data_IF_978241082054
#
_entry.id   IF_978241082054
#
_cell.length_a   1.000
_cell.length_b   1.000
_cell.length_c   1.000
_cell.angle_alpha   90.00
_cell.angle_beta   90.00
_cell.angle_gamma   90.00
#
_symmetry.space_group_name_H-M   'P 1'
#
loop_
_entity.id
_entity.type
_entity.pdbx_description
1 polymer ?
#
# COMPACT_ATOMS: atom_id res chain seq x y z
N UNK A 1 16.23 44.53 3.74
CA UNK A 1 16.39 42.90 2.73
C UNK A 1 17.20 41.93 3.44
N UNK A 2 16.51 40.66 4.58
CA UNK A 2 17.42 40.05 5.12
C UNK A 2 17.62 38.18 4.71
N UNK A 3 18.29 38.13 4.02
CA UNK A 3 18.59 36.50 3.56
C UNK A 3 18.79 36.14 4.50
N UNK A 4 17.55 35.02 4.85
CA UNK A 4 17.73 34.01 6.05
C UNK A 4 18.49 32.99 5.00
N UNK A 5 19.40 33.00 5.02
CA UNK A 5 20.69 31.32 4.75
C UNK A 5 20.23 30.32 5.73
N UNK A 6 19.00 29.76 5.52
CA UNK A 6 18.68 28.64 6.08
C UNK A 6 19.44 27.16 5.49
N UNK A 7 20.76 26.74 5.67
CA UNK A 7 21.47 25.65 5.34
C UNK A 7 20.17 24.55 5.48
N UNK A 8 19.33 24.61 4.39
CA UNK A 8 18.44 22.98 4.51
C UNK A 8 19.11 21.89 4.32
N UNK A 9 18.94 21.47 5.41
CA UNK A 9 19.66 19.91 5.69
C UNK A 9 18.47 18.84 4.56
N UNK A 10 19.60 18.69 3.48
CA UNK A 10 18.74 17.61 2.50
C UNK A 10 18.63 16.54 3.11
N UNK A 11 17.80 15.79 3.27
CA UNK A 11 17.12 14.37 3.42
C UNK A 11 18.01 13.10 1.95
N UNK A 12 18.64 12.29 2.38
CA UNK A 12 19.08 11.47 1.48
C UNK A 12 19.01 10.04 1.70
N UNK A 13 17.83 9.11 0.24
CA UNK A 13 17.49 7.93 0.54
C UNK A 13 19.11 7.27 0.43
N UNK A 14 18.78 6.19 2.11
CA UNK A 14 20.49 5.14 1.55
C UNK A 14 19.75 3.84 1.18
N UNK A 15 18.86 3.94 0.68
CA UNK A 15 18.85 2.18 0.41
C UNK A 15 19.19 2.16 -1.08
N UNK A 16 19.80 1.69 -1.22
CA UNK A 16 20.85 0.37 -2.34
C UNK A 16 20.70 0.67 -3.57
N UNK A 17 21.29 1.07 -4.94
CA UNK A 17 20.46 1.99 -5.91
C UNK A 17 19.13 2.89 -6.22
N UNK A 18 19.07 3.07 -4.73
CA UNK A 18 17.88 4.64 -5.00
C UNK A 18 18.27 5.89 -5.54
N UNK A 19 18.34 6.49 -6.59
CA UNK A 19 18.43 7.47 -7.21
C UNK A 19 17.66 8.91 -7.01
N UNK A 20 16.79 8.48 -5.46
CA UNK A 20 15.55 9.82 -5.86
C UNK A 20 16.73 10.87 -4.99
N UNK A 21 16.37 12.04 -5.88
CA UNK A 21 17.13 13.32 -5.39
C UNK A 21 16.64 13.30 -4.01
N UNK A 22 17.40 14.19 -3.40
CA UNK A 22 17.23 14.88 -1.73
C UNK A 22 16.16 15.47 -1.73
N UNK A 23 15.94 15.10 -0.49
CA UNK A 23 14.39 15.69 -0.09
C UNK A 23 14.65 16.77 0.95
N UNK A 24 13.73 17.81 0.95
CA UNK A 24 13.65 19.03 1.57
C UNK A 24 13.35 18.97 2.92
N UNK A 25 12.93 17.37 3.22
CA UNK A 25 12.41 17.56 4.77
C UNK A 25 12.42 15.78 4.98
N UNK A 26 12.52 15.30 6.08
CA UNK A 26 12.45 14.07 6.67
C UNK A 26 10.76 13.44 6.45
N UNK A 27 9.80 14.44 6.68
CA UNK A 27 8.77 13.52 6.12
C UNK A 27 8.22 13.39 5.04
N UNK A 28 8.90 13.67 3.94
CA UNK A 28 9.15 13.41 2.38
C UNK A 28 10.13 12.48 2.02
N UNK A 29 11.12 11.91 2.77
CA UNK A 29 12.20 11.01 2.73
C UNK A 29 11.19 10.15 3.29
N UNK A 30 10.69 10.19 4.55
CA UNK A 30 10.19 8.65 5.13
C UNK A 30 8.90 8.61 4.46
N UNK A 31 8.11 9.09 3.88
CA UNK A 31 6.97 8.88 2.77
C UNK A 31 7.74 8.30 1.58
N UNK A 32 9.02 8.85 1.25
CA UNK A 32 9.53 8.11 0.10
C UNK A 32 9.94 6.02 0.68
N UNK A 33 10.81 6.25 1.14
CA UNK A 33 10.64 4.91 1.93
C UNK A 33 9.51 4.24 1.97
N UNK A 34 8.55 4.65 2.56
CA UNK A 34 7.35 3.65 2.65
C UNK A 34 6.55 3.30 1.44
N UNK A 35 7.02 4.21 0.39
CA UNK A 35 6.18 4.11 -0.97
C UNK A 35 7.25 3.46 -1.49
N UNK A 36 8.60 3.33 -1.72
CA UNK A 36 9.89 2.81 -2.86
C UNK A 36 9.65 1.62 -2.43
N UNK A 37 9.90 1.30 -0.69
CA UNK A 37 11.76 0.39 -0.50
C UNK A 37 10.60 -0.40 0.38
N UNK A 38 9.69 0.07 1.16
CA UNK A 38 8.40 -0.99 1.91
C UNK A 38 8.69 -2.37 0.93
N UNK A 39 9.25 -3.17 1.73
CA UNK A 39 8.93 -4.49 1.27
C UNK A 39 7.12 -5.24 1.26
N UNK A 40 6.26 -4.17 1.31
CA UNK A 40 4.73 -4.60 1.78
C UNK A 40 3.81 -3.40 1.69
N UNK A 41 3.01 -3.65 0.99
CA UNK A 41 1.89 -2.01 0.75
C UNK A 41 0.63 -2.74 1.78
N UNK A 42 -0.36 -1.13 2.19
CA UNK A 42 -1.01 -1.57 2.51
C UNK A 42 -2.17 -1.25 1.77
N UNK A 43 -3.48 -2.29 1.59
CA UNK A 43 -4.27 -2.34 1.21
C UNK A 43 -5.43 -2.33 1.82
N UNK A 44 -6.61 -1.96 1.52
CA UNK A 44 -8.36 -2.04 2.20
C UNK A 44 -8.97 -2.57 1.39
N UNK A 45 -9.98 -3.45 2.23
CA UNK A 45 -10.98 -3.68 0.71
C UNK A 45 -12.18 -2.65 1.35
N UNK A 46 -12.88 -2.53 0.82
CA UNK A 46 -13.83 -1.48 0.26
C UNK A 46 -15.27 -2.31 0.84
N UNK A 47 -16.56 -1.70 1.49
CA UNK A 47 -17.81 -2.54 1.41
C UNK A 47 -18.03 -3.33 0.32
N UNK A 48 -18.28 -2.69 -0.73
CA UNK A 48 -18.22 -3.19 -2.03
C UNK A 48 -16.89 -4.44 -2.54
N UNK A 49 -15.95 -4.65 -1.53
CA UNK A 49 -15.39 -6.04 -1.81
C UNK A 49 -14.08 -5.54 -2.99
N UNK A 50 -14.49 -4.24 -3.33
CA UNK A 50 -13.02 -3.87 -4.18
C UNK A 50 -11.78 -3.51 -3.15
N UNK A 51 -11.06 -3.44 -3.82
CA UNK A 51 -9.45 -3.83 -3.24
C UNK A 51 -8.87 -2.30 -3.62
N UNK A 52 -8.39 -1.49 -2.85
CA UNK A 52 -7.05 -0.07 -3.39
C UNK A 52 -6.36 -0.24 -1.85
N UNK A 53 -5.00 0.01 -2.96
CA UNK A 53 -4.02 0.78 -2.27
C UNK A 53 -4.51 1.60 -1.39
N UNK A 54 -4.20 1.52 0.03
CA UNK A 54 -4.33 2.16 1.12
C UNK A 54 -4.01 3.29 1.05
N UNK A 55 -4.85 4.54 0.76
CA UNK A 55 -4.37 5.90 0.56
C UNK A 55 -6.01 6.47 1.02
N UNK A 56 -5.96 7.25 2.26
CA UNK A 56 -7.14 7.96 2.61
C UNK A 56 -7.61 9.27 1.70
N UNK A 57 -7.04 9.62 1.17
CA UNK A 57 -7.55 10.48 -0.20
C UNK A 57 -8.11 9.68 -0.88
N UNK A 58 -8.18 8.24 -1.08
CA UNK A 58 -8.60 7.49 -2.61
C UNK A 58 -9.83 6.34 -2.38
N UNK A 59 -10.02 6.63 -0.64
CA UNK A 59 -10.75 5.51 0.17
C UNK A 59 -12.01 6.49 0.12
N UNK A 60 -11.66 7.94 0.35
CA UNK A 60 -12.85 8.73 0.79
C UNK A 60 -13.42 9.10 -0.72
N UNK A 61 -12.59 9.14 -1.57
CA UNK A 61 -12.92 9.51 -2.88
C UNK A 61 -13.98 8.31 -3.66
N UNK A 62 -13.45 6.88 -2.81
CA UNK A 62 -14.34 5.89 -3.64
C UNK A 62 -15.99 5.88 -2.81
N UNK A 63 -15.81 6.25 -1.84
CA UNK A 63 -16.73 6.01 -0.81
C UNK A 63 -18.60 7.49 -1.60
N UNK A 64 -17.43 8.23 -2.18
CA UNK A 64 -18.36 9.34 -2.96
C UNK A 64 -18.48 9.20 -4.18
N UNK A 65 -17.66 8.21 -4.95
CA UNK A 65 -17.73 8.04 -6.57
C UNK A 65 -18.27 6.26 -6.70
N UNK A 66 -18.93 5.25 -5.74
CA UNK A 66 -18.61 4.18 -5.84
C UNK A 66 -20.45 4.32 -6.59
N UNK A 67 -20.52 3.83 -7.17
CA UNK A 67 -21.79 3.11 -8.08
C UNK A 67 -22.81 2.11 -7.20
N UNK A 68 -22.20 1.25 -5.91
CA UNK A 68 -22.72 0.56 -4.47
C UNK A 68 -23.17 1.37 -3.81
N UNK A 69 -24.33 0.70 -3.25
CA UNK A 69 -24.97 1.69 -2.29
C UNK A 69 -24.86 1.20 -0.95
N UNK A 70 -23.81 0.00 -0.82
CA UNK A 70 -23.11 -0.20 0.40
C UNK A 70 -21.72 0.80 0.95
N UNK A 71 -21.02 1.41 -0.02
CA UNK A 71 -20.26 2.76 -0.04
C UNK A 71 -20.77 3.68 0.26
N UNK A 72 -22.03 4.43 -0.19
CA UNK A 72 -22.33 5.50 -0.29
C UNK A 72 -22.82 5.81 1.55
N UNK A 73 -21.92 6.79 1.54
CA UNK A 73 -21.89 6.94 3.12
C UNK A 73 -21.07 6.71 3.80
N UNK A 74 -20.45 5.26 3.34
CA UNK A 74 -19.17 5.08 4.57
C UNK A 74 -17.93 5.89 4.43
N UNK A 75 -17.81 6.35 5.88
CA UNK A 75 -17.09 7.17 6.13
C UNK A 75 -16.05 6.20 6.85
N UNK A 76 -15.55 4.87 7.01
CA UNK A 76 -14.48 3.98 7.70
C UNK A 76 -13.49 4.35 6.32
N UNK A 77 -12.25 3.63 7.10
CA UNK A 77 -10.85 3.48 5.96
C UNK A 77 -11.29 1.94 5.08
N UNK A 78 -12.15 1.27 5.37
CA UNK A 78 -12.09 -0.35 5.16
C UNK A 78 -11.87 -1.06 6.02
N UNK A 79 -11.80 -2.79 5.32
CA UNK A 79 -11.02 -3.38 6.41
C UNK A 79 -9.36 -3.65 5.38
N UNK A 80 -8.73 -3.13 6.50
CA UNK A 80 -6.77 -2.65 5.99
C UNK A 80 -6.11 -4.18 6.35
N UNK A 81 -5.24 -4.13 5.38
CA UNK A 81 -4.63 -5.36 5.11
C UNK A 81 -3.22 -5.04 4.63
N UNK A 82 -2.15 -6.07 4.35
CA UNK A 82 -1.10 -5.70 3.89
C UNK A 82 -0.41 -7.14 3.15
N UNK A 83 -0.28 -6.82 1.99
CA UNK A 83 0.00 -7.22 1.31
C UNK A 83 1.61 -7.24 0.54
N UNK A 84 2.73 -8.60 -0.29
CA UNK A 84 3.98 -8.02 -0.97
C UNK A 84 3.82 -7.18 -1.86
N UNK A 85 5.15 -5.79 -1.72
CA UNK A 85 4.90 -5.07 -2.22
C UNK A 85 5.25 -5.25 -3.72
N UNK A 86 5.39 -6.09 -4.44
CA UNK A 86 5.40 -6.69 -6.14
C UNK A 86 4.15 -7.11 -6.37
N UNK A 87 3.10 -7.13 -5.45
CA UNK A 87 1.83 -8.13 -5.91
C UNK A 87 1.30 -6.89 -6.35
N UNK A 88 0.62 -6.84 -7.76
CA UNK A 88 -0.30 -5.89 -8.69
C UNK A 88 -1.98 -6.34 -7.87
N UNK A 89 -2.52 -5.26 -7.96
CA UNK A 89 -4.22 -5.57 -7.40
C UNK A 89 -4.52 -6.05 -8.22
N UNK A 90 -4.40 -7.09 -9.49
CA UNK A 90 -5.43 -7.33 -9.66
C UNK A 90 -5.21 -9.10 -9.21
N UNK A 91 -3.86 -9.40 -8.80
CA UNK A 91 -3.13 -10.37 -7.75
C UNK A 91 -3.66 -10.19 -6.44
N UNK A 92 -3.93 -8.84 -5.99
CA UNK A 92 -4.26 -8.93 -4.51
C UNK A 92 -5.93 -9.29 -4.46
N UNK A 93 -6.51 -8.78 -5.75
CA UNK A 93 -8.00 -8.65 -5.37
C UNK A 93 -8.29 -10.11 -5.55
N UNK A 94 -7.64 -10.86 -6.48
CA UNK A 94 -8.24 -12.85 -6.59
C UNK A 94 -7.85 -13.50 -5.62
N UNK A 95 -6.88 -13.07 -4.73
CA UNK A 95 -6.57 -13.34 -3.11
C UNK A 95 -8.02 -12.90 -2.78
N UNK A 96 -8.10 -11.99 -2.44
CA UNK A 96 -9.30 -11.53 -1.12
C UNK A 96 -10.37 -11.95 -1.62
N UNK A 97 -10.97 -11.92 -3.48
CA UNK A 97 -12.00 -12.92 -3.71
C UNK A 97 -12.57 -14.10 -3.68
N UNK A 98 -11.18 -14.82 -3.18
CA UNK A 98 -11.30 -16.18 -3.37
C UNK A 98 -10.82 -16.83 -2.13
N UNK A 99 -11.08 -16.02 -1.12
CA UNK A 99 -10.39 -16.47 0.24
C UNK A 99 -11.61 -17.12 0.96
N UNK A 100 -12.25 -17.29 0.56
CA UNK A 100 -13.89 -17.86 1.37
C UNK A 100 -14.27 -17.33 2.78
N UNK A 101 -14.05 -18.09 4.00
CA UNK A 101 -14.19 -17.39 5.25
C UNK A 101 -12.88 -16.95 5.74
N UNK A 102 -12.09 -16.65 5.31
CA UNK A 102 -10.77 -15.84 5.69
C UNK A 102 -10.69 -14.64 5.75
N UNK A 103 -10.26 -13.68 6.61
CA UNK A 103 -9.71 -12.29 6.48
C UNK A 103 -8.87 -12.11 5.26
N UNK A 104 -9.07 -11.38 5.21
CA UNK A 104 -8.17 -10.68 3.85
C UNK A 104 -7.10 -10.71 4.46
N UNK A 105 -6.45 -10.46 5.44
CA UNK A 105 -4.94 -11.01 5.77
C UNK A 105 -4.81 -12.30 5.68
N UNK A 106 -5.88 -13.02 6.58
CA UNK A 106 -5.20 -14.56 6.43
C UNK A 106 -5.06 -15.06 4.56
N UNK A 107 -6.10 -14.50 4.22
CA UNK A 107 -5.97 -14.76 2.74
C UNK A 107 -5.00 -14.88 2.09
N UNK A 108 -3.79 -13.46 2.22
CA UNK A 108 -2.63 -13.12 1.80
C UNK A 108 -1.88 -14.09 2.29
N UNK A 109 -1.93 -14.22 3.63
CA UNK A 109 -0.57 -14.47 3.86
C UNK A 109 -0.56 -15.85 3.87
N UNK A 110 -1.90 -16.89 4.06
CA UNK A 110 -2.34 -17.93 3.44
C UNK A 110 -1.42 -18.30 1.59
N UNK A 111 -2.28 -17.19 0.99
CA UNK A 111 -1.15 -17.80 -0.65
C UNK A 111 0.53 -17.02 -0.92
N UNK A 112 0.54 -16.53 0.32
CA UNK A 112 2.12 -16.75 0.20
C UNK A 112 3.11 -17.25 0.52
N UNK A 113 2.07 -17.91 1.82
CA UNK A 113 3.15 -19.65 2.29
C UNK A 113 2.62 -20.79 1.43
N UNK A 114 1.78 -20.91 0.54
CA UNK A 114 1.34 -22.24 -0.18
C UNK A 114 2.15 -21.54 -1.16
N UNK A 115 2.45 -20.13 -2.29
CA UNK A 115 3.61 -20.22 -3.33
C UNK A 115 4.81 -19.71 -3.06
N UNK A 116 5.06 -19.94 -1.51
CA UNK A 116 6.66 -19.38 -1.28
C UNK A 116 7.09 -21.16 -1.74
N UNK A 117 6.51 -22.03 -1.19
CA UNK A 117 6.90 -23.60 -1.30
C UNK A 117 7.17 -24.22 -3.11
N UNK A 118 6.41 -23.58 -3.41
CA UNK A 118 6.99 -23.61 -5.26
C UNK A 118 8.01 -22.95 -5.61
N UNK A 119 8.30 -21.86 -4.98
CA UNK A 119 9.70 -20.79 -5.28
C UNK A 119 10.73 -21.86 -5.31
N UNK A 120 11.11 -22.33 -4.44
CA UNK A 120 12.34 -23.11 -3.87
C UNK A 120 12.36 -25.04 -4.79
N UNK A 121 11.54 -25.02 -5.84
CA UNK A 121 11.43 -26.22 -5.97
C UNK A 121 12.01 -26.50 -7.77
N UNK A 122 12.71 -25.40 -7.86
CA UNK A 122 13.11 -24.48 -9.54
C UNK A 122 14.25 -24.81 -8.86
N UNK A 123 14.97 -25.02 -8.40
CA UNK A 123 16.77 -24.96 -8.42
C UNK A 123 16.87 -26.51 -8.08
#
# INVERSE_FOLDING_TARGET
MSSNNSSGAEFLCMVQGCTANPFSTRGNLMRHIENRHSPFYFWVKMPCDKVLKSNPHNNRRHSTGCSSVVCSGYEGPGEVFVAPAHYDKGLVQLIVDTRGFMSSQDAIWNWVFVNLDTQFLDD
#
